data_IF_138878140538
#
_entry.id   IF_138878140538
#
_cell.length_a   1.000
_cell.length_b   1.000
_cell.length_c   1.000
_cell.angle_alpha   90.00
_cell.angle_beta   90.00
_cell.angle_gamma   90.00
#
_symmetry.space_group_name_H-M   'P 1'
#
loop_
_entity.id
_entity.type
_entity.pdbx_description
1 polymer ?
#
# COMPACT_ATOMS: atom_id res chain seq x y z
N UNK A 1 -27.57 69.77 4.75
CA UNK A 1 -25.86 69.12 5.88
C UNK A 1 -27.10 68.04 6.51
N UNK A 2 -25.88 66.69 6.20
CA UNK A 2 -25.74 65.58 6.75
C UNK A 2 -26.09 64.46 8.22
N UNK A 3 -25.70 63.37 8.43
CA UNK A 3 -24.58 63.04 7.79
C UNK A 3 -24.92 61.15 7.42
N UNK A 4 -24.74 60.69 6.50
CA UNK A 4 -24.23 59.11 6.32
C UNK A 4 -23.74 58.70 7.45
N UNK A 5 -23.99 57.79 8.33
CA UNK A 5 -23.68 56.74 9.20
C UNK A 5 -23.13 55.63 8.00
N UNK A 6 -21.32 55.84 7.90
CA UNK A 6 -21.05 54.61 7.30
C UNK A 6 -20.86 53.33 8.24
N UNK A 7 -21.06 52.39 7.90
CA UNK A 7 -21.33 50.72 8.80
C UNK A 7 -19.37 50.68 8.57
N UNK A 8 -18.79 50.56 9.37
CA UNK A 8 -17.50 49.95 9.17
C UNK A 8 -17.51 48.58 8.65
N UNK A 9 -17.14 48.10 7.41
CA UNK A 9 -16.65 46.78 7.07
C UNK A 9 -15.91 45.94 8.37
N UNK A 10 -15.87 44.14 8.17
CA UNK A 10 -14.82 43.86 9.13
C UNK A 10 -13.82 43.75 8.47
N UNK A 11 -13.06 44.00 9.69
CA UNK A 11 -11.51 44.01 9.05
C UNK A 11 -11.40 42.31 9.21
N UNK A 12 -10.15 42.41 8.71
CA UNK A 12 -9.11 41.21 8.18
C UNK A 12 -9.55 40.39 9.69
N UNK A 13 -9.66 39.28 9.51
CA UNK A 13 -9.29 38.03 10.29
C UNK A 13 -8.26 36.81 9.09
N UNK A 14 -7.54 36.89 9.10
CA UNK A 14 -6.57 35.50 8.70
C UNK A 14 -7.21 34.74 7.34
N UNK A 15 -6.86 35.64 6.38
CA UNK A 15 -6.30 34.19 5.35
C UNK A 15 -5.80 33.42 5.63
N UNK A 16 -6.14 31.70 6.06
CA UNK A 16 -5.30 30.85 5.76
C UNK A 16 -4.67 30.68 4.19
N UNK A 17 -3.39 30.73 4.44
CA UNK A 17 -2.33 30.39 3.42
C UNK A 17 -3.03 29.57 2.38
N UNK A 18 -3.87 30.29 1.56
CA UNK A 18 -4.22 29.83 -0.03
C UNK A 18 -3.17 28.82 -0.91
N UNK A 19 -2.25 28.31 -0.22
CA UNK A 19 -1.25 27.80 -0.78
C UNK A 19 -1.21 26.04 -0.96
N UNK A 20 -1.20 25.40 -2.09
CA UNK A 20 -0.87 23.87 -1.75
C UNK A 20 -0.36 23.22 -0.24
N UNK A 21 -0.83 22.26 -0.13
CA UNK A 21 0.37 22.07 1.74
C UNK A 21 1.38 21.78 1.11
N UNK A 22 3.16 22.12 1.57
CA UNK A 22 3.70 22.10 0.59
C UNK A 22 4.40 20.01 1.48
N UNK A 23 3.80 19.59 2.07
CA UNK A 23 3.21 18.25 3.01
C UNK A 23 2.83 17.14 1.91
N UNK A 24 2.18 17.69 0.88
CA UNK A 24 1.58 16.83 -0.16
C UNK A 24 2.75 16.26 -0.52
N UNK A 25 3.61 16.45 -1.25
CA UNK A 25 5.08 15.76 -1.74
C UNK A 25 5.67 14.57 -0.96
N UNK A 26 5.86 14.82 0.35
CA UNK A 26 5.84 13.81 1.71
C UNK A 26 4.80 12.62 1.28
N UNK A 27 3.44 13.20 0.98
CA UNK A 27 2.45 12.47 1.47
C UNK A 27 1.97 11.30 -0.26
N UNK A 28 2.54 12.32 -0.88
CA UNK A 28 2.79 11.28 -2.54
C UNK A 28 3.69 10.29 -2.45
N UNK A 29 4.58 10.64 -1.36
CA UNK A 29 5.68 9.73 -1.50
C UNK A 29 5.47 8.71 -0.23
N UNK A 30 5.15 8.69 0.47
CA UNK A 30 4.41 7.73 1.24
C UNK A 30 3.34 7.01 -0.07
N UNK A 31 2.42 7.19 -0.02
CA UNK A 31 1.48 6.84 -0.94
C UNK A 31 2.07 5.80 -1.96
N UNK A 32 3.33 6.39 -2.81
CA UNK A 32 4.19 5.71 -3.74
C UNK A 32 4.92 4.42 -3.31
N UNK A 33 5.45 4.81 -2.12
CA UNK A 33 6.58 3.63 -1.77
C UNK A 33 4.90 2.25 -1.19
N UNK A 34 4.01 2.89 -0.68
CA UNK A 34 2.87 1.60 -0.17
C UNK A 34 2.69 0.94 -1.18
N UNK A 35 2.16 2.07 -2.76
CA UNK A 35 2.05 1.24 -3.84
C UNK A 35 3.23 0.37 -4.32
N UNK A 36 3.91 0.92 -4.29
CA UNK A 36 5.17 -0.08 -4.73
C UNK A 36 5.84 -1.24 -3.86
N UNK A 37 5.29 -0.88 -2.33
CA UNK A 37 5.36 -2.04 -1.32
C UNK A 37 4.40 -3.44 -1.76
N UNK A 38 3.40 -3.06 -1.90
CA UNK A 38 1.86 -3.64 -2.27
C UNK A 38 2.35 -4.48 -3.33
N UNK A 39 2.31 -3.77 -4.65
CA UNK A 39 2.86 -4.55 -5.82
C UNK A 39 4.06 -5.31 -5.87
N UNK A 40 5.20 -4.85 -5.28
CA UNK A 40 6.24 -5.63 -5.41
C UNK A 40 5.94 -7.53 -4.51
N UNK A 41 5.13 -6.67 -3.53
CA UNK A 41 4.65 -7.92 -2.41
C UNK A 41 4.33 -9.49 -3.75
N UNK A 42 3.11 -8.90 -4.43
CA UNK A 42 2.69 -10.05 -5.36
C UNK A 42 3.47 -10.96 -6.54
N UNK A 43 4.80 -9.58 -6.88
CA UNK A 43 5.67 -10.10 -7.68
C UNK A 43 6.66 -11.13 -7.22
N UNK A 44 7.29 -10.23 -5.90
CA UNK A 44 7.84 -11.69 -5.53
C UNK A 44 7.75 -12.73 -4.59
N UNK A 45 5.98 -13.01 -4.74
CA UNK A 45 5.93 -14.44 -3.76
C UNK A 45 5.30 -15.13 -5.20
N UNK A 46 5.49 -14.63 -6.30
CA UNK A 46 5.51 -15.42 -7.47
C UNK A 46 6.46 -16.31 -7.64
N UNK A 47 7.84 -15.81 -7.42
CA UNK A 47 8.76 -16.34 -7.76
C UNK A 47 9.43 -17.39 -6.57
N UNK A 48 8.88 -17.04 -4.82
CA UNK A 48 9.01 -17.77 -3.94
C UNK A 48 8.40 -19.13 -4.11
N UNK A 49 7.06 -18.78 -4.49
CA UNK A 49 6.17 -20.59 -4.67
C UNK A 49 7.10 -21.91 -4.62
N UNK A 50 7.84 -21.29 -5.51
CA UNK A 50 9.18 -23.05 -5.24
C UNK A 50 9.25 -23.25 -3.89
N UNK A 51 10.13 -22.28 -3.30
CA UNK A 51 10.93 -22.31 -2.43
C UNK A 51 9.68 -22.34 -0.81
N UNK A 52 8.19 -22.10 -0.94
CA UNK A 52 7.19 -22.34 0.21
C UNK A 52 7.36 -23.36 -0.39
N UNK A 53 6.89 -23.94 -0.56
CA UNK A 53 6.48 -25.62 -1.37
C UNK A 53 7.85 -26.38 -0.39
N UNK A 54 8.63 -26.11 -1.43
CA UNK A 54 10.01 -26.85 -0.43
C UNK A 54 10.03 -27.08 0.76
N UNK A 55 9.90 -25.58 1.57
CA UNK A 55 10.58 -24.93 3.06
C UNK A 55 9.59 -25.68 3.79
N UNK A 56 7.74 -25.97 3.65
CA UNK A 56 6.85 -26.00 3.94
C UNK A 56 6.24 -27.35 3.57
N UNK A 57 7.02 -28.08 2.95
CA UNK A 57 5.87 -29.09 1.89
C UNK A 57 4.60 -29.12 1.46
N UNK A 58 4.39 -27.66 1.53
CA UNK A 58 2.92 -27.48 0.61
C UNK A 58 2.21 -28.14 -0.27
N UNK A 59 1.00 -28.52 -0.33
CA UNK A 59 0.38 -28.90 -1.17
C UNK A 59 0.22 -28.34 -2.32
N UNK A 60 -0.38 -28.59 -3.50
CA UNK A 60 -0.44 -27.94 -4.76
C UNK A 60 -1.64 -26.80 -4.59
N UNK A 61 -2.73 -27.35 -3.90
CA UNK A 61 -3.69 -26.59 -3.71
C UNK A 61 -3.68 -25.36 -2.62
N UNK A 62 -2.95 -25.43 -1.64
CA UNK A 62 -2.31 -23.96 -0.68
C UNK A 62 -1.69 -23.17 -1.64
N UNK A 63 -0.70 -23.70 -2.60
CA UNK A 63 -0.17 -22.75 -3.06
C UNK A 63 -0.75 -21.78 -3.89
N UNK A 64 -1.75 -22.49 -4.37
CA UNK A 64 -2.95 -21.92 -5.76
C UNK A 64 -3.83 -20.70 -4.66
N UNK A 65 -4.38 -21.40 -3.05
CA UNK A 65 -4.34 -20.39 -2.37
C UNK A 65 -3.84 -19.05 -2.15
N UNK A 66 -2.80 -19.86 -1.98
CA UNK A 66 -1.65 -18.07 -1.34
C UNK A 66 -1.45 -17.16 -2.43
N UNK A 67 -1.78 -17.45 -3.77
CA UNK A 67 -1.94 -16.31 -4.85
C UNK A 67 -3.50 -15.93 -4.88
N UNK A 68 -4.38 -16.92 -5.44
CA UNK A 68 -5.79 -16.75 -6.29
C UNK A 68 -6.21 -16.61 -4.73
N UNK A 69 -6.08 -16.78 -3.42
CA UNK A 69 -7.05 -16.30 -1.97
C UNK A 69 -6.79 -14.55 -1.67
N UNK A 70 -5.30 -14.39 -1.65
CA UNK A 70 -4.65 -12.93 -2.02
C UNK A 70 -5.92 -12.16 -2.64
N UNK A 71 -5.56 -12.37 -4.10
CA UNK A 71 -6.25 -11.97 -4.96
C UNK A 71 -7.88 -11.86 -5.25
N UNK A 72 -8.88 -12.81 -4.48
CA UNK A 72 -9.75 -12.93 -4.28
C UNK A 72 -10.05 -12.24 -2.97
N UNK A 73 -9.37 -11.77 -1.71
CA UNK A 73 -9.58 -10.79 -0.97
C UNK A 73 -9.63 -9.71 -0.85
N UNK A 74 -8.16 -9.52 -2.20
CA UNK A 74 -7.90 -7.99 -2.79
C UNK A 74 -9.28 -7.66 -3.37
N UNK A 75 -9.08 -8.21 -4.28
CA UNK A 75 -11.00 -7.88 -5.11
C UNK A 75 -12.17 -7.94 -4.50
N UNK A 76 -12.61 -8.50 -3.63
CA UNK A 76 -13.64 -8.23 -2.88
C UNK A 76 -13.75 -7.13 -1.72
N UNK A 77 -12.28 -7.03 -0.94
CA UNK A 77 -12.25 -5.77 -0.39
C UNK A 77 -12.18 -4.30 -1.00
N UNK A 78 -11.97 -4.21 -2.27
CA UNK A 78 -11.59 -2.76 -3.17
C UNK A 78 -12.55 -2.16 -3.05
N UNK A 79 -14.16 -2.42 -2.98
CA UNK A 79 -15.65 -1.50 -2.97
C UNK A 79 -15.61 -1.14 -2.18
N UNK A 80 -15.38 -1.94 -1.15
CA UNK A 80 -15.97 -1.47 0.15
C UNK A 80 -14.81 -0.52 0.44
N UNK A 81 -13.89 -0.94 0.25
CA UNK A 81 -12.29 0.34 1.23
C UNK A 81 -12.64 1.40 0.63
N UNK A 82 -13.07 1.65 -0.88
CA UNK A 82 -13.04 2.83 -1.35
C UNK A 82 -14.35 3.54 -0.59
N UNK A 83 -15.71 3.25 -0.36
CA UNK A 83 -16.64 3.96 0.28
C UNK A 83 -16.26 4.14 1.39
N UNK A 84 -15.34 3.23 2.39
CA UNK A 84 -15.12 2.79 4.18
C UNK A 84 -13.98 4.23 4.01
N UNK A 85 -13.16 4.52 3.20
CA UNK A 85 -12.42 5.96 3.20
C UNK A 85 -12.87 7.33 2.74
N UNK A 86 -14.26 7.32 2.15
CA UNK A 86 -15.13 8.20 1.57
C UNK A 86 -15.69 8.92 2.83
N UNK A 87 -16.41 7.85 3.88
CA UNK A 87 -17.18 7.89 5.15
C UNK A 87 -15.80 7.85 6.18
N UNK A 88 -14.97 7.42 6.14
CA UNK A 88 -14.13 7.66 7.53
C UNK A 88 -12.74 8.65 7.29
N UNK A 89 -12.56 8.91 6.30
CA UNK A 89 -11.39 9.30 5.84
C UNK A 89 -10.05 8.14 5.37
N UNK A 90 -9.57 9.24 4.05
CA UNK A 90 -8.98 8.20 3.38
C UNK A 90 -7.77 8.07 3.56
N UNK A 91 -7.03 9.02 4.60
CA UNK A 91 -5.70 9.07 5.55
C UNK A 91 -6.03 7.83 6.33
N UNK A 92 -6.79 7.68 7.34
CA UNK A 92 -7.04 6.99 8.12
C UNK A 92 -7.05 5.38 7.76
N UNK A 93 -8.07 5.03 6.49
CA UNK A 93 -8.45 3.74 6.10
C UNK A 93 -6.98 3.60 5.61
N UNK A 94 -6.47 4.39 4.88
CA UNK A 94 -4.63 4.01 4.09
C UNK A 94 -3.41 3.50 5.14
N UNK A 95 -3.92 4.72 6.62
CA UNK A 95 -2.65 4.19 7.37
C UNK A 95 -2.86 2.87 8.09
N UNK A 96 -4.30 2.73 8.30
CA UNK A 96 -4.74 1.73 9.16
C UNK A 96 -4.71 0.18 8.12
N UNK A 97 -4.82 0.38 6.93
CA UNK A 97 -4.23 -0.71 5.92
C UNK A 97 -3.11 -1.21 5.47
N UNK A 98 -2.25 0.16 5.83
CA UNK A 98 -0.75 -0.29 5.45
C UNK A 98 -0.08 -1.05 7.03
N UNK A 99 -0.73 -0.47 8.17
CA UNK A 99 -0.17 -1.27 9.20
C UNK A 99 -1.07 -2.68 9.35
N UNK A 100 -2.10 -2.86 8.75
CA UNK A 100 -2.05 -4.21 8.79
C UNK A 100 -1.74 -5.05 7.75
N UNK A 101 -1.46 -4.39 6.52
CA UNK A 101 -0.26 -5.27 5.61
C UNK A 101 0.64 -5.44 6.20
N UNK A 102 1.56 -4.53 6.61
CA UNK A 102 2.78 -4.87 7.40
C UNK A 102 2.26 -5.92 8.29
N UNK A 103 1.84 -6.29 9.48
CA UNK A 103 1.38 -6.91 10.59
C UNK A 103 1.42 -8.49 9.45
N UNK A 104 0.41 -8.48 8.62
CA UNK A 104 -0.14 -9.58 7.66
C UNK A 104 1.35 -10.18 7.25
N UNK A 105 2.49 -9.27 7.26
CA UNK A 105 3.62 -9.56 5.48
C UNK A 105 4.33 -10.87 6.66
N UNK A 106 4.55 -9.74 8.40
CA UNK A 106 5.40 -10.33 9.34
C UNK A 106 5.00 -11.99 9.77
N UNK A 107 3.53 -11.81 10.05
CA UNK A 107 2.80 -13.22 9.84
C UNK A 107 3.01 -14.03 8.98
N UNK A 108 3.22 -13.54 7.47
CA UNK A 108 3.56 -14.70 6.44
C UNK A 108 5.24 -15.87 6.43
N UNK A 109 6.20 -14.66 6.94
CA UNK A 109 7.35 -14.61 6.95
C UNK A 109 7.31 -15.33 8.74
N UNK A 110 6.22 -15.52 9.42
CA UNK A 110 6.33 -15.87 10.77
C UNK A 110 5.76 -17.82 10.19
N UNK A 111 5.37 -17.71 9.39
CA UNK A 111 4.67 -18.89 8.88
C UNK A 111 5.15 -20.44 8.88
N UNK A 112 4.89 -20.98 9.88
CA UNK A 112 5.17 -22.45 10.05
C UNK A 112 4.54 -23.71 9.77
N UNK A 113 3.46 -23.06 8.83
CA UNK A 113 2.63 -24.30 7.81
C UNK A 113 1.89 -23.75 6.75
N UNK A 114 1.54 -24.25 5.62
CA UNK A 114 0.68 -23.97 4.11
C UNK A 114 -0.46 -23.31 4.83
N UNK A 115 -1.16 -23.70 5.72
CA UNK A 115 -2.70 -23.41 6.35
C UNK A 115 -2.26 -21.98 6.63
N UNK A 116 -1.58 -21.45 7.70
CA UNK A 116 -1.30 -20.81 8.60
C UNK A 116 -0.82 -19.36 7.73
N UNK A 117 -0.14 -19.50 6.34
CA UNK A 117 0.40 -19.26 5.24
C UNK A 117 -1.07 -18.39 4.55
N UNK A 118 -1.54 -19.06 4.11
CA UNK A 118 -2.82 -18.90 3.47
C UNK A 118 -3.23 -17.94 3.73
N UNK A 119 -4.18 -18.50 4.93
CA UNK A 119 -5.05 -17.13 5.57
C UNK A 119 -3.96 -15.70 5.97
N UNK A 120 -2.90 -16.08 6.47
CA UNK A 120 -2.07 -14.38 6.35
C UNK A 120 -1.71 -13.92 5.38
N UNK A 121 -2.01 -14.83 4.14
CA UNK A 121 -1.59 -14.01 2.61
C UNK A 121 -3.26 -13.70 2.73
N UNK A 122 -4.60 -14.09 2.96
CA UNK A 122 -6.17 -14.10 2.91
C UNK A 122 -6.23 -12.38 3.65
N UNK A 123 -5.63 -12.30 4.95
CA UNK A 123 -5.90 -10.95 5.67
C UNK A 123 -4.70 -9.73 4.51
N UNK A 124 -3.69 -10.22 4.45
CA UNK A 124 -2.60 -9.15 3.05
C UNK A 124 -3.55 -8.82 2.11
N UNK A 125 -4.09 -9.91 1.43
CA UNK A 125 -4.97 -9.12 0.42
C UNK A 125 -6.41 -7.87 0.78
N UNK A 126 -6.92 -8.45 2.22
CA UNK A 126 -7.45 -7.76 2.49
C UNK A 126 -6.82 -6.28 2.66
N UNK A 127 -5.93 -6.09 3.16
CA UNK A 127 -5.11 -5.21 3.60
C UNK A 127 -4.38 -4.27 2.47
N UNK A 128 -4.11 -5.10 1.25
CA UNK A 128 -3.86 -4.20 -0.19
C UNK A 128 -4.76 -3.59 -0.42
N UNK A 129 -6.03 -4.53 -0.62
CA UNK A 129 -7.42 -3.97 -0.79
C UNK A 129 -8.15 -2.81 -0.41
N UNK A 130 -7.91 -2.49 0.69
CA UNK A 130 -7.87 -0.65 1.78
C UNK A 130 -6.67 0.01 1.29
N UNK A 131 -5.54 -0.23 0.99
CA UNK A 131 -4.68 0.79 0.40
C UNK A 131 -4.58 1.07 -0.71
N UNK A 132 -5.35 0.29 -1.71
CA UNK A 132 -4.88 0.17 -3.29
C UNK A 132 -6.13 2.00 -4.05
N UNK A 133 -7.28 1.84 -3.28
CA UNK A 133 -8.25 2.81 -3.52
C UNK A 133 -7.92 3.97 -3.00
N UNK A 134 -7.06 4.49 -1.88
CA UNK A 134 -6.81 5.40 -1.02
C UNK A 134 -5.59 5.98 -1.97
N UNK A 135 -4.80 5.39 -2.38
CA UNK A 135 -3.65 5.95 -3.06
C UNK A 135 -4.49 6.98 -4.22
N UNK A 136 -4.84 6.12 -5.60
CA UNK A 136 -6.04 7.11 -6.58
C UNK A 136 -6.45 8.28 -6.09
N UNK A 137 -7.13 7.94 -5.45
CA UNK A 137 -7.81 9.20 -4.68
C UNK A 137 -7.54 10.06 -3.49
N UNK A 138 -6.57 10.04 -3.15
CA UNK A 138 -5.18 10.68 -2.56
C UNK A 138 -4.51 11.36 -2.95
N UNK A 139 -4.01 10.69 -4.54
CA UNK A 139 -3.52 11.83 -5.55
C UNK A 139 -4.47 12.89 -6.00
N UNK A 140 -5.46 12.74 -6.17
CA UNK A 140 -6.77 13.41 -6.37
C UNK A 140 -6.87 14.32 -6.18
N UNK A 141 -7.25 14.18 -4.44
CA UNK A 141 -7.55 15.13 -3.18
C UNK A 141 -5.99 16.32 -3.40
N UNK A 142 -4.81 16.00 -3.65
CA UNK A 142 -3.82 16.60 -3.31
C UNK A 142 -3.31 17.58 -4.43
N UNK A 143 -3.65 16.83 -5.54
CA UNK A 143 -3.52 17.43 -6.95
C UNK A 143 -4.20 17.93 -7.46
N UNK A 144 -3.98 18.99 -8.31
CA UNK A 144 -5.13 19.38 -9.12
C UNK A 144 -4.42 20.08 -10.83
N UNK A 145 -4.75 19.83 -11.73
CA UNK A 145 -4.38 20.54 -13.15
C UNK A 145 -3.10 19.34 -13.68
N UNK A 146 -2.16 19.85 -13.69
CA UNK A 146 -0.33 19.45 -14.68
C UNK A 146 0.02 18.51 -13.37
N UNK A 147 0.00 18.97 -11.90
CA UNK A 147 0.62 18.48 -11.32
C UNK A 147 -0.24 16.42 -10.58
N UNK A 148 -1.20 16.86 -10.93
CA UNK A 148 -2.00 15.41 -10.63
C UNK A 148 -1.53 14.86 -12.22
N UNK A 149 -1.47 15.17 -12.86
CA UNK A 149 -0.88 14.14 -14.24
C UNK A 149 0.57 14.10 -13.94
N UNK A 150 1.34 14.95 -13.42
CA UNK A 150 2.94 14.50 -12.85
C UNK A 150 2.62 13.20 -11.64
N UNK A 151 1.52 13.29 -10.58
CA UNK A 151 1.57 12.67 -9.80
C UNK A 151 1.39 10.84 -10.20
N UNK A 152 0.25 11.14 -10.98
CA UNK A 152 -0.51 9.85 -11.42
C UNK A 152 0.95 9.33 -12.69
N UNK A 153 1.82 9.89 -13.24
CA UNK A 153 3.03 9.60 -13.81
C UNK A 153 3.88 8.86 -13.00
N UNK A 154 4.19 9.65 -12.05
CA UNK A 154 5.31 9.12 -10.87
C UNK A 154 4.91 7.29 -10.60
N UNK A 155 3.55 7.35 -9.85
CA UNK A 155 2.47 6.19 -9.49
C UNK A 155 2.40 5.60 -10.76
N UNK A 156 2.63 5.55 -11.74
CA UNK A 156 2.25 4.46 -13.51
C UNK A 156 3.85 3.83 -13.31
N UNK A 157 5.13 4.80 -13.23
CA UNK A 157 6.31 4.46 -13.09
C UNK A 157 6.55 3.37 -11.94
N UNK A 158 6.68 3.79 -10.82
CA UNK A 158 6.23 3.00 -9.67
C UNK A 158 5.81 1.26 -9.86
N UNK A 159 4.66 1.21 -10.29
CA UNK A 159 3.80 0.17 -10.83
C UNK A 159 4.55 -0.66 -11.90
N UNK A 160 5.23 -0.21 -12.95
CA UNK A 160 6.39 -0.27 -13.73
C UNK A 160 7.70 -1.25 -12.99
N UNK A 161 7.97 -0.32 -12.23
CA UNK A 161 9.11 -0.81 -11.30
C UNK A 161 9.39 -1.64 -10.24
N UNK A 162 8.28 -2.06 -10.03
CA UNK A 162 7.67 -2.77 -9.03
C UNK A 162 7.66 -3.94 -9.85
N UNK A 163 7.16 -4.23 -10.88
CA UNK A 163 6.65 -5.51 -11.47
C UNK A 163 8.26 -6.06 -12.30
N UNK A 164 9.54 -5.15 -12.44
CA UNK A 164 10.39 -5.74 -12.63
C UNK A 164 11.05 -5.84 -11.76
N UNK A 165 11.29 -5.66 -10.70
CA UNK A 165 12.10 -5.19 -9.87
C UNK A 165 11.81 -6.81 -8.53
N UNK A 166 10.71 -7.20 -8.78
CA UNK A 166 10.26 -7.90 -8.14
C UNK A 166 10.66 -9.26 -8.00
N UNK A 167 10.85 -10.09 -9.43
CA UNK A 167 11.36 -11.40 -9.82
C UNK A 167 13.02 -11.31 -8.89
N UNK A 168 13.62 -10.55 -9.75
CA UNK A 168 14.86 -10.04 -9.02
C UNK A 168 15.59 -10.12 -8.00
N UNK A 169 14.92 -9.28 -6.97
CA UNK A 169 14.80 -8.95 -5.84
C UNK A 169 14.68 -10.55 -5.14
N UNK A 170 13.19 -11.30 -5.32
CA UNK A 170 12.88 -12.17 -4.58
C UNK A 170 14.06 -13.40 -4.99
N UNK A 171 14.54 -13.42 -6.34
CA UNK A 171 15.47 -14.53 -6.61
C UNK A 171 17.03 -14.19 -5.83
N UNK A 172 16.86 -13.05 -5.41
CA UNK A 172 18.43 -12.74 -4.95
C UNK A 172 18.52 -12.99 -3.47
N UNK A 173 16.64 -12.78 -2.81
CA UNK A 173 16.65 -13.08 -1.27
C UNK A 173 16.69 -14.48 -1.20
N UNK A 174 15.88 -15.44 -2.46
CA UNK A 174 15.71 -16.65 -1.78
C UNK A 174 17.45 -17.29 -1.75
N UNK A 175 18.08 -16.79 -2.90
CA UNK A 175 19.54 -17.17 -3.33
C UNK A 175 20.67 -17.16 -2.00
N UNK A 176 20.35 -15.95 -0.97
CA UNK A 176 21.19 -15.21 -0.56
C UNK A 176 21.08 -15.86 0.98
N UNK A 177 19.37 -16.54 1.16
CA UNK A 177 19.11 -16.69 2.62
C UNK A 177 18.72 -18.34 2.03
N UNK A 178 19.05 -18.95 1.53
CA UNK A 178 19.21 -20.16 1.28
C UNK A 178 17.54 -21.37 0.77
N UNK A 179 17.24 -22.22 0.16
CA UNK A 179 16.37 -22.79 -0.64
C UNK A 179 14.90 -23.32 0.61
N UNK A 180 15.57 -23.73 2.19
CA UNK A 180 14.70 -24.08 3.00
C UNK A 180 13.81 -22.69 3.89
N UNK A 181 14.46 -21.95 3.89
CA UNK A 181 13.86 -20.52 4.70
C UNK A 181 14.30 -18.81 3.75
N UNK A 182 14.43 -18.86 2.53
CA UNK A 182 14.59 -17.95 2.03
C UNK A 182 13.15 -16.90 1.56
N UNK A 183 12.32 -17.70 1.37
CA UNK A 183 10.85 -17.08 1.00
C UNK A 183 10.19 -16.59 2.15
N UNK A 184 11.16 -16.69 3.49
CA UNK A 184 9.99 -16.16 4.41
C UNK A 184 11.10 -14.34 4.69
N UNK A 185 12.09 -14.31 3.86
CA UNK A 185 12.56 -13.28 3.40
C UNK A 185 12.10 -12.25 2.48
N UNK A 186 10.89 -12.94 1.58
CA UNK A 186 10.60 -11.88 0.78
C UNK A 186 9.56 -10.81 1.26
N UNK A 187 8.69 -11.66 2.93
CA UNK A 187 7.88 -11.39 3.16
C UNK A 187 8.30 -10.19 4.55
N UNK A 188 9.61 -10.77 4.90
CA UNK A 188 10.17 -9.33 5.91
C UNK A 188 10.55 -8.02 4.93
N UNK A 189 10.55 -7.99 3.89
CA UNK A 189 11.38 -7.13 2.85
C UNK A 189 10.28 -6.07 2.66
N UNK A 190 8.86 -6.18 3.21
CA UNK A 190 8.05 -5.53 3.50
C UNK A 190 7.71 -4.51 4.12
N UNK A 191 8.14 -5.34 5.42
CA UNK A 191 8.16 -4.56 7.23
C UNK A 191 9.43 -3.09 7.18
N UNK A 192 10.44 -3.23 6.32
CA UNK A 192 10.90 -1.85 6.55
C UNK A 192 10.52 -0.74 6.17
N UNK A 193 9.92 -1.00 4.69
CA UNK A 193 9.04 -0.22 4.20
C UNK A 193 7.73 0.20 4.84
N UNK A 194 6.68 -0.65 5.45
CA UNK A 194 5.81 -0.75 6.14
C UNK A 194 6.24 0.32 7.34
N UNK A 195 6.75 0.25 8.25
CA UNK A 195 7.59 1.17 9.21
C UNK A 195 7.97 2.17 8.60
N UNK A 196 8.64 2.06 8.27
CA UNK A 196 9.01 3.75 7.37
C UNK A 196 7.66 4.74 7.04
N UNK A 197 6.94 4.20 6.24
CA UNK A 197 5.22 4.67 6.06
C UNK A 197 4.76 5.18 7.07
N UNK A 198 4.79 4.06 8.17
CA UNK A 198 3.91 4.48 9.57
C UNK A 198 4.58 5.73 10.27
N UNK A 199 5.76 6.04 10.29
CA UNK A 199 6.43 7.21 10.94
C UNK A 199 6.69 8.60 10.64
#
# INVERSE_FOLDING_TARGET
>A
MARSTAQPGPTGGDAAPDGPDPRRWQALAVCLVAGFMTLLDVSIVNVALPSIREGLNTPESDLQWVLSGYALAFGLFLIPAGRLGDARGRRAVFMAGLALFTLASAACGAAQSSLWLVIARLVQGIAGGLISPQISALIQQMFSGRERGRAFGMFGTVVGISTAVGPLLGGLLIQAAGPEHGWRWVFYVNLPLGVVCLL
#
